data_IF_099658782442
#
_entry.id   IF_099658782442
#
_cell.length_a   1.000
_cell.length_b   1.000
_cell.length_c   1.000
_cell.angle_alpha   90.00
_cell.angle_beta   90.00
_cell.angle_gamma   90.00
#
_symmetry.space_group_name_H-M   'P 1'
#
loop_
_entity.id
_entity.type
_entity.pdbx_description
1 polymer ?
#
# COMPACT_ATOMS: atom_id res chain seq x y z
N UNK A 1 10.29 5.56 1.30
CA UNK A 1 10.11 4.56 2.96
C UNK A 1 10.90 4.97 3.40
N UNK A 2 11.68 5.47 4.66
CA UNK A 2 12.96 5.46 5.30
C UNK A 2 13.13 5.35 6.46
N UNK A 3 14.27 5.45 7.43
CA UNK A 3 14.38 5.36 8.42
C UNK A 3 14.00 7.05 9.15
N UNK A 4 14.37 7.35 10.28
CA UNK A 4 14.44 9.15 10.65
C UNK A 4 15.14 9.16 10.76
N UNK A 5 16.35 8.62 10.43
CA UNK A 5 17.37 9.57 10.16
C UNK A 5 17.71 10.49 8.80
N UNK A 6 17.83 11.90 9.34
CA UNK A 6 17.82 12.80 8.05
C UNK A 6 18.82 12.69 7.31
N UNK A 7 20.03 12.02 7.15
CA UNK A 7 21.04 11.34 6.44
C UNK A 7 20.53 10.96 5.17
N UNK A 8 19.25 9.78 5.44
CA UNK A 8 19.09 8.89 4.01
C UNK A 8 18.00 10.09 3.03
N UNK A 9 17.27 11.07 4.09
CA UNK A 9 16.53 11.75 2.95
C UNK A 9 17.11 12.86 2.57
N UNK A 10 18.31 13.25 3.12
CA UNK A 10 19.24 13.84 2.42
C UNK A 10 20.47 13.86 1.40
N UNK A 11 20.44 12.83 1.36
CA UNK A 11 21.23 11.71 0.41
C UNK A 11 20.12 11.64 -1.20
N UNK A 12 19.34 10.87 -0.60
CA UNK A 12 17.72 11.25 -1.49
C UNK A 12 17.77 12.25 -2.23
N UNK A 13 17.80 13.48 -1.41
CA UNK A 13 16.90 14.83 -1.89
C UNK A 13 18.25 15.40 -2.92
N UNK A 14 19.56 15.03 -2.75
CA UNK A 14 20.57 15.40 -3.69
C UNK A 14 21.26 14.74 -4.39
N UNK A 15 20.69 13.36 -5.07
CA UNK A 15 20.70 12.50 -6.35
C UNK A 15 19.69 12.27 -7.21
N UNK A 16 17.99 12.20 -6.34
CA UNK A 16 17.42 12.06 -6.92
C UNK A 16 15.86 12.85 -7.03
N UNK A 17 16.60 14.38 -6.45
CA UNK A 17 15.72 15.90 -6.32
C UNK A 17 14.48 15.33 -4.99
N UNK A 18 13.35 16.20 -5.07
CA UNK A 18 12.59 16.08 -3.88
C UNK A 18 11.87 15.30 -4.31
N UNK A 19 11.26 14.23 -3.37
CA UNK A 19 10.03 13.03 -3.25
C UNK A 19 9.05 13.63 -3.13
N UNK A 20 7.93 13.17 -3.52
CA UNK A 20 6.43 14.16 -3.49
C UNK A 20 6.19 13.33 -2.50
N UNK A 21 6.32 12.18 -1.45
CA UNK A 21 6.11 11.97 -0.17
C UNK A 21 7.36 11.37 0.59
N UNK A 22 7.75 12.50 1.44
CA UNK A 22 8.55 11.85 2.27
C UNK A 22 7.90 10.61 3.58
N UNK A 23 8.04 9.49 3.37
CA UNK A 23 7.08 8.40 4.21
C UNK A 23 8.21 7.90 5.04
N UNK A 24 8.20 7.85 6.49
CA UNK A 24 8.78 7.13 7.56
C UNK A 24 8.49 5.70 7.18
N UNK A 25 9.40 4.90 7.80
CA UNK A 25 9.14 3.21 8.00
C UNK A 25 8.45 2.84 9.36
N UNK A 26 6.83 2.22 9.29
CA UNK A 26 6.17 2.15 10.14
C UNK A 26 6.99 1.51 11.30
N UNK A 27 7.61 0.16 11.03
CA UNK A 27 8.80 -0.43 12.62
C UNK A 27 9.74 0.32 12.67
N UNK A 28 10.62 1.69 12.40
CA UNK A 28 11.66 2.18 12.94
C UNK A 28 10.46 3.49 13.95
N UNK A 29 9.13 3.56 13.43
CA UNK A 29 8.52 4.54 14.51
C UNK A 29 8.20 3.32 15.35
N UNK A 30 7.86 2.38 15.38
CA UNK A 30 7.38 1.64 16.52
C UNK A 30 8.28 1.31 17.08
N UNK A 31 9.43 1.00 16.75
CA UNK A 31 10.71 0.32 17.72
C UNK A 31 10.99 1.80 18.59
N UNK A 32 11.18 2.93 17.92
CA UNK A 32 11.65 4.03 18.46
C UNK A 32 10.45 4.64 19.38
N UNK A 33 9.18 4.40 19.44
CA UNK A 33 8.24 4.83 20.29
C UNK A 33 8.10 3.85 21.35
N UNK A 34 8.15 2.33 21.36
CA UNK A 34 8.25 1.36 22.29
C UNK A 34 9.43 1.53 23.14
N UNK A 35 10.96 2.18 22.80
CA UNK A 35 12.18 2.70 23.26
C UNK A 35 12.01 3.72 24.06
N UNK A 36 10.82 4.87 23.58
CA UNK A 36 10.76 6.21 24.35
C UNK A 36 9.93 6.07 25.41
N UNK A 37 8.77 5.10 25.32
CA UNK A 37 7.54 4.71 25.70
C UNK A 37 8.77 4.14 27.13
N UNK A 38 9.44 3.10 26.94
CA UNK A 38 10.22 2.46 28.25
C UNK A 38 10.78 3.19 29.09
N UNK A 39 11.40 4.45 28.48
CA UNK A 39 12.52 5.09 29.02
C UNK A 39 11.63 6.40 29.68
N UNK A 40 10.75 7.21 28.69
CA UNK A 40 9.94 8.35 28.99
C UNK A 40 8.90 8.27 29.75
N UNK A 41 7.92 7.12 29.98
CA UNK A 41 7.08 7.37 30.84
C UNK A 41 7.19 6.41 31.87
N UNK A 42 6.94 6.97 33.01
CA UNK A 42 7.62 6.76 34.87
C UNK A 42 5.88 6.15 35.40
N UNK A 43 5.10 5.25 34.93
CA UNK A 43 3.90 4.79 35.00
C UNK A 43 4.09 3.34 34.89
N UNK A 44 2.92 2.82 35.48
CA UNK A 44 2.95 1.37 35.49
C UNK A 44 2.98 0.48 33.92
N UNK A 45 3.35 -1.03 34.30
CA UNK A 45 3.96 -1.88 32.98
C UNK A 45 2.33 -1.11 32.09
N UNK A 46 1.39 -1.38 33.01
CA UNK A 46 -0.27 -1.24 32.15
C UNK A 46 -0.23 0.23 31.79
N UNK A 47 0.42 0.87 31.84
CA UNK A 47 0.00 2.31 31.42
C UNK A 47 0.57 2.53 30.48
N UNK A 48 2.01 1.99 30.49
CA UNK A 48 3.10 2.02 29.36
C UNK A 48 2.41 1.12 27.81
N UNK A 49 1.75 0.17 28.12
CA UNK A 49 1.04 -1.09 27.64
C UNK A 49 -0.34 -0.29 26.98
N UNK A 50 -0.85 1.29 27.65
CA UNK A 50 -2.11 1.43 27.20
C UNK A 50 -1.90 2.26 26.33
N UNK A 51 -0.63 3.12 26.26
CA UNK A 51 -0.14 4.61 25.64
C UNK A 51 0.52 3.38 24.41
N UNK A 52 1.48 2.99 24.31
CA UNK A 52 1.52 2.09 22.74
C UNK A 52 0.48 1.54 22.63
N UNK A 53 -0.29 1.40 22.78
CA UNK A 53 -1.35 0.25 21.80
C UNK A 53 -2.05 1.35 21.35
N UNK A 54 -2.46 2.91 22.03
CA UNK A 54 -3.58 3.92 21.77
C UNK A 54 -2.22 4.89 20.43
N UNK A 55 -1.25 4.45 20.34
CA UNK A 55 -0.71 5.39 19.56
C UNK A 55 -0.48 4.18 18.26
N UNK A 56 -0.85 3.10 18.41
CA UNK A 56 -0.78 2.04 17.14
C UNK A 56 -1.87 2.27 16.90
N UNK A 57 -3.17 2.22 17.29
CA UNK A 57 -4.55 2.77 16.94
C UNK A 57 -4.34 4.30 15.70
N UNK A 58 -4.08 4.71 16.78
CA UNK A 58 -3.56 6.15 15.84
C UNK A 58 -3.03 6.22 15.11
N UNK A 59 -1.48 4.94 14.33
CA UNK A 59 -0.56 5.28 13.43
C UNK A 59 -1.53 4.50 12.31
N UNK A 60 -2.55 3.46 12.64
CA UNK A 60 -3.53 2.92 11.48
C UNK A 60 -4.41 3.52 11.47
N UNK A 61 -4.90 4.60 11.77
CA UNK A 61 -6.22 5.40 11.58
C UNK A 61 -6.56 5.73 9.87
N UNK A 62 -7.74 5.40 9.28
CA UNK A 62 -7.68 5.62 7.72
C UNK A 62 -8.15 6.86 7.85
N UNK A 63 -9.03 7.25 8.35
CA UNK A 63 -9.81 8.80 8.34
C UNK A 63 -8.89 9.91 9.07
N UNK A 64 -9.19 10.55 8.18
CA UNK A 64 -8.14 11.71 8.69
C UNK A 64 -8.51 12.66 9.74
N UNK A 65 -10.01 13.01 9.43
CA UNK A 65 -10.87 13.67 10.42
C UNK A 65 -11.24 12.96 12.09
N UNK A 66 -11.03 11.64 11.69
CA UNK A 66 -11.15 11.00 13.31
C UNK A 66 -9.11 10.52 13.99
N UNK A 67 -8.96 10.42 12.84
CA UNK A 67 -7.10 10.61 13.32
C UNK A 67 -6.74 11.84 13.93
N UNK A 68 -7.60 13.48 13.60
CA UNK A 68 -6.61 14.62 14.11
C UNK A 68 -7.16 14.59 15.62
N UNK A 69 -8.70 14.05 15.69
CA UNK A 69 -9.77 14.16 17.01
C UNK A 69 -8.90 13.13 17.67
N UNK A 70 -8.67 11.97 17.24
CA UNK A 70 -7.52 10.70 18.49
C UNK A 70 -6.50 11.89 18.76
N UNK A 71 -5.90 11.85 18.04
CA UNK A 71 -4.67 12.85 17.73
C UNK A 71 -4.66 14.37 19.21
N UNK A 72 -5.64 14.70 19.06
CA UNK A 72 -6.03 15.78 19.74
C UNK A 72 -6.01 15.28 21.26
N UNK A 73 -6.78 14.17 21.36
CA UNK A 73 -7.53 13.58 22.65
C UNK A 73 -6.36 12.95 23.40
N UNK A 74 -5.53 12.25 22.77
CA UNK A 74 -4.22 12.12 23.09
C UNK A 74 -3.40 12.48 23.45
N UNK A 75 -2.97 13.61 22.57
CA UNK A 75 -2.27 14.79 22.82
C UNK A 75 -2.23 15.59 24.52
N UNK A 76 -3.80 15.75 24.91
CA UNK A 76 -4.06 16.04 26.10
C UNK A 76 -3.94 15.37 27.42
N UNK A 77 -4.44 13.93 27.08
CA UNK A 77 -4.23 13.35 28.06
C UNK A 77 -2.66 12.89 28.37
N UNK A 78 -1.58 12.87 27.55
CA UNK A 78 -0.51 13.03 27.42
C UNK A 78 0.12 13.92 28.15
N UNK A 79 -0.29 15.49 27.93
CA UNK A 79 0.28 16.69 27.98
C UNK A 79 -0.03 16.59 29.98
N UNK A 80 -1.20 16.27 30.64
CA UNK A 80 -1.84 17.08 31.59
C UNK A 80 -1.64 15.72 32.23
N UNK A 81 -0.62 14.48 32.33
CA UNK A 81 -0.22 13.54 33.12
C UNK A 81 1.21 13.44 33.38
N UNK A 82 1.54 14.19 34.48
CA UNK A 82 2.78 13.77 34.98
C UNK A 82 4.10 12.59 34.67
N UNK A 83 3.23 11.40 34.92
CA UNK A 83 4.10 10.27 34.58
C UNK A 83 4.40 10.19 32.79
N UNK A 84 3.68 10.81 31.94
CA UNK A 84 3.75 10.51 30.86
C UNK A 84 4.02 12.27 29.77
N UNK A 85 4.38 13.32 30.54
CA UNK A 85 4.96 14.30 30.19
C UNK A 85 6.12 14.65 29.44
N UNK A 86 7.06 13.95 29.94
CA UNK A 86 8.36 13.47 29.49
C UNK A 86 8.11 13.07 28.30
N UNK A 87 7.49 12.07 27.74
CA UNK A 87 7.21 11.37 26.50
C UNK A 87 6.55 12.27 25.66
N UNK A 88 5.69 13.31 26.36
CA UNK A 88 4.66 14.38 25.00
C UNK A 88 5.58 15.11 25.01
N UNK A 89 6.31 15.85 25.79
CA UNK A 89 7.36 16.70 25.11
C UNK A 89 8.12 16.10 23.95
N UNK A 90 9.18 14.96 23.92
CA UNK A 90 9.57 13.79 22.91
C UNK A 90 8.53 14.00 21.32
N UNK A 91 7.53 13.23 21.95
CA UNK A 91 6.46 12.89 20.66
C UNK A 91 5.66 14.63 19.81
N UNK A 92 5.84 15.21 20.79
CA UNK A 92 5.80 16.91 20.01
C UNK A 92 7.05 17.12 19.14
N UNK A 93 7.86 17.19 19.71
CA UNK A 93 9.11 17.36 18.82
C UNK A 93 9.49 16.38 17.66
N UNK A 94 9.28 15.22 18.10
CA UNK A 94 9.97 14.58 16.84
C UNK A 94 8.64 14.19 15.91
N UNK A 95 7.58 14.44 16.31
CA UNK A 95 6.10 13.40 15.22
C UNK A 95 4.81 14.49 15.03
N UNK A 96 4.80 15.84 15.88
CA UNK A 96 3.57 15.96 15.77
C UNK A 96 3.52 16.92 14.31
N UNK A 97 4.68 17.36 14.60
CA UNK A 97 5.06 18.56 13.03
C UNK A 97 5.48 17.93 11.39
N UNK A 98 5.15 16.25 11.87
CA UNK A 98 4.85 15.61 10.56
C UNK A 98 4.41 14.51 10.41
N UNK A 99 2.93 14.69 10.66
CA UNK A 99 1.85 13.18 10.88
C UNK A 99 1.94 12.96 9.44
N UNK A 100 2.13 13.56 8.03
CA UNK A 100 2.00 13.02 6.95
C UNK A 100 3.07 12.44 6.75
N UNK A 101 4.31 12.10 7.50
CA UNK A 101 5.41 11.56 7.34
C UNK A 101 4.84 10.01 7.78
N UNK A 102 4.24 9.91 8.96
CA UNK A 102 3.93 8.67 9.59
C UNK A 102 2.50 8.07 9.73
N UNK A 103 1.83 9.16 9.70
CA UNK A 103 -0.09 8.42 9.86
C UNK A 103 -0.57 7.54 8.78
N UNK A 104 -1.32 6.35 8.52
CA UNK A 104 -1.92 5.88 7.60
C UNK A 104 -2.76 6.24 7.14
N UNK A 105 -3.99 7.53 7.72
CA UNK A 105 -4.79 8.43 6.77
C UNK A 105 -4.24 9.12 5.82
N UNK A 106 -3.01 9.76 5.95
CA UNK A 106 -1.97 10.22 4.91
C UNK A 106 -1.61 9.31 4.10
N UNK A 107 -1.42 8.59 3.91
CA UNK A 107 -0.30 7.36 2.85
C UNK A 107 -1.21 6.95 1.86
N UNK A 108 -2.77 6.98 1.67
CA UNK A 108 -3.39 7.05 0.70
C UNK A 108 -2.94 6.81 -0.14
N UNK A 109 -3.15 6.24 -1.21
CA UNK A 109 -2.53 5.91 -2.60
C UNK A 109 -1.53 5.59 -3.19
N UNK A 110 -0.30 5.34 -1.72
CA UNK A 110 1.20 5.20 -2.01
C UNK A 110 1.60 3.77 -2.08
N UNK A 111 0.58 3.31 -1.98
CA UNK A 111 1.07 1.18 -2.18
C UNK A 111 2.33 0.98 -1.14
N UNK A 112 2.85 1.57 -0.66
CA UNK A 112 3.74 1.34 0.59
C UNK A 112 3.30 0.85 1.94
N UNK A 113 2.47 0.08 2.21
CA UNK A 113 1.95 -0.40 3.47
C UNK A 113 2.37 -2.21 4.03
N UNK A 114 3.23 -2.34 3.55
CA UNK A 114 4.02 -3.48 3.96
C UNK A 114 5.74 -3.64 4.13
N UNK A 115 6.25 -3.34 5.55
CA UNK A 115 7.51 -3.31 5.12
C UNK A 115 7.83 -4.59 5.43
N UNK A 116 6.95 -5.88 5.51
CA UNK A 116 6.95 -7.12 5.16
C UNK A 116 8.04 -8.12 4.57
N UNK A 117 7.42 -7.19 2.95
CA UNK A 117 8.59 -7.34 1.49
C UNK A 117 9.66 -7.43 1.87
N UNK A 118 10.29 -5.61 2.34
CA UNK A 118 11.67 -5.36 2.07
C UNK A 118 12.00 -5.89 3.20
N UNK A 119 11.78 -6.30 4.28
CA UNK A 119 12.04 -7.14 5.65
C UNK A 119 12.46 -8.68 5.22
N UNK A 120 11.67 -9.27 4.33
CA UNK A 120 12.03 -10.62 4.08
C UNK A 120 12.79 -10.72 2.83
N UNK A 121 13.10 -9.52 2.09
CA UNK A 121 14.63 -9.60 1.04
C UNK A 121 15.44 -9.32 2.14
N UNK A 122 15.56 -8.54 3.36
CA UNK A 122 16.75 -8.14 3.92
C UNK A 122 17.02 -9.36 5.01
N UNK A 123 16.22 -10.28 5.01
CA UNK A 123 16.15 -11.50 6.14
C UNK A 123 17.25 -12.47 5.17
N UNK A 124 15.99 -12.21 4.08
CA UNK A 124 17.14 -13.51 3.29
C UNK A 124 18.51 -13.09 2.77
N UNK A 125 19.10 -11.76 2.44
CA UNK A 125 20.19 -11.13 2.20
C UNK A 125 21.15 -11.91 3.38
N UNK A 126 20.76 -11.01 4.65
CA UNK A 126 21.36 -11.12 5.25
C UNK A 126 21.89 -12.84 6.31
N UNK A 127 20.75 -13.66 6.01
CA UNK A 127 21.12 -15.46 6.49
C UNK A 127 21.76 -16.28 5.22
N UNK A 128 21.19 -15.90 4.62
CA UNK A 128 21.44 -16.83 3.20
C UNK A 128 23.03 -16.35 2.49
N UNK A 129 23.09 -14.51 2.42
CA UNK A 129 24.06 -14.33 1.72
C UNK A 129 24.76 -13.80 2.17
N UNK A 130 24.75 -13.79 3.48
CA UNK A 130 25.93 -12.73 5.13
C UNK A 130 26.11 -13.41 5.64
N UNK A 131 25.64 -14.60 5.54
CA UNK A 131 25.70 -15.88 6.68
C UNK A 131 25.37 -15.34 8.20
N UNK A 132 24.48 -14.53 8.63
CA UNK A 132 23.65 -14.03 9.74
C UNK A 132 25.21 -12.56 10.32
N UNK A 133 25.79 -11.92 9.73
CA UNK A 133 27.04 -11.39 10.09
C UNK A 133 26.28 -9.70 9.88
N UNK A 134 27.20 -9.09 10.54
CA UNK A 134 26.81 -7.34 10.39
C UNK A 134 28.30 -7.37 8.67
N UNK A 135 27.78 -6.60 8.34
CA UNK A 135 28.76 -6.05 7.03
C UNK A 135 29.09 -5.10 6.90
N UNK A 136 30.32 -4.49 7.74
CA UNK A 136 30.85 -3.33 7.97
C UNK A 136 31.11 -2.74 6.12
N UNK A 137 31.85 -3.95 5.51
CA UNK A 137 32.20 -3.57 3.75
C UNK A 137 30.90 -3.15 2.48
N UNK A 138 30.67 -2.44 2.34
CA UNK A 138 29.96 -1.35 1.38
C UNK A 138 30.43 -2.60 0.12
N UNK A 139 31.39 -2.94 -0.50
CA UNK A 139 31.41 -3.99 -1.58
C UNK A 139 30.82 -5.34 -1.73
N UNK A 140 31.12 -6.16 -0.34
CA UNK A 140 30.28 -7.26 -0.08
C UNK A 140 28.95 -7.37 0.17
N UNK A 141 28.30 -5.89 0.47
CA UNK A 141 26.96 -6.02 0.48
C UNK A 141 26.64 -6.45 -0.64
N UNK A 142 26.86 -4.92 -1.71
CA UNK A 142 26.58 -5.40 -3.04
C UNK A 142 26.91 -6.28 -3.91
N UNK A 143 27.87 -7.73 -3.88
CA UNK A 143 27.92 -8.24 -4.04
C UNK A 143 26.91 -9.68 -3.75
N UNK A 144 26.41 -9.44 -2.65
CA UNK A 144 25.34 -10.50 -1.83
C UNK A 144 24.14 -9.93 -2.39
N UNK A 145 24.33 -8.66 -2.56
CA UNK A 145 22.42 -8.16 -3.30
C UNK A 145 22.78 -8.47 -4.64
N UNK A 146 24.06 -8.45 -5.90
CA UNK A 146 23.85 -9.07 -7.10
C UNK A 146 23.77 -10.89 -7.01
N UNK A 147 24.35 -11.42 -6.18
CA UNK A 147 23.35 -12.72 -6.34
C UNK A 147 22.54 -13.19 -6.15
N UNK A 148 21.77 -12.65 -4.96
CA UNK A 148 20.67 -12.38 -4.36
C UNK A 148 19.61 -12.05 -5.49
N UNK A 149 20.20 -11.34 -6.78
CA UNK A 149 19.06 -10.91 -7.85
C UNK A 149 19.19 -12.16 -9.20
N UNK A 150 20.77 -12.44 -8.97
CA UNK A 150 21.12 -13.62 -10.18
C UNK A 150 19.59 -14.74 -9.59
N UNK A 151 19.83 -14.96 -8.20
CA UNK A 151 19.03 -16.59 -8.23
C UNK A 151 18.03 -15.85 -7.97
N UNK A 152 17.28 -14.95 -7.56
CA UNK A 152 15.70 -14.53 -7.54
C UNK A 152 15.11 -14.59 -9.61
N UNK A 153 16.11 -14.02 -10.33
CA UNK A 153 15.90 -14.25 -12.12
C UNK A 153 15.69 -15.78 -12.16
N UNK A 154 16.76 -16.43 -11.92
CA UNK A 154 16.65 -17.97 -12.16
C UNK A 154 15.80 -18.89 -11.38
N UNK A 155 14.88 -18.38 -10.27
CA UNK A 155 14.34 -18.68 -9.62
C UNK A 155 12.90 -18.65 -10.74
N UNK A 156 12.18 -16.58 -10.72
CA UNK A 156 11.52 -16.64 -11.96
C UNK A 156 11.40 -17.36 -13.19
N UNK A 157 12.62 -17.81 -13.28
CA UNK A 157 12.76 -18.74 -15.03
C UNK A 157 11.94 -20.18 -14.59
N UNK A 158 12.21 -20.44 -13.39
CA UNK A 158 12.04 -21.91 -13.21
C UNK A 158 10.41 -21.51 -13.27
N UNK A 159 9.63 -20.80 -12.47
CA UNK A 159 8.07 -20.29 -11.97
C UNK A 159 7.47 -20.67 -13.28
N UNK A 160 8.46 -19.41 -14.30
CA UNK A 160 7.54 -19.35 -15.60
C UNK A 160 7.10 -20.46 -16.55
N UNK A 161 8.76 -21.20 -16.46
CA UNK A 161 9.10 -22.61 -17.21
C UNK A 161 7.62 -23.69 -16.60
N UNK A 162 7.53 -23.54 -14.99
CA UNK A 162 5.98 -24.22 -14.99
C UNK A 162 4.76 -24.23 -14.21
N UNK A 163 4.29 -22.98 -15.14
CA UNK A 163 3.36 -22.21 -15.07
C UNK A 163 2.99 -21.85 -13.72
N UNK A 164 4.12 -21.33 -12.63
CA UNK A 164 3.52 -21.38 -11.20
C UNK A 164 3.27 -19.62 -11.09
N UNK A 165 2.61 -19.15 -11.13
CA UNK A 165 1.91 -17.93 -10.86
C UNK A 165 2.58 -17.11 -9.44
N UNK A 166 2.51 -15.81 -9.33
CA UNK A 166 2.98 -15.08 -7.90
C UNK A 166 1.94 -15.33 -7.39
N UNK A 167 2.07 -15.07 -6.10
CA UNK A 167 0.84 -14.67 -4.87
C UNK A 167 0.03 -13.37 -5.30
N UNK A 168 0.71 -12.33 -6.37
CA UNK A 168 -0.17 -10.99 -6.59
C UNK A 168 -0.76 -11.63 -7.81
N UNK A 169 -0.29 -12.12 -8.34
CA UNK A 169 -1.16 -13.09 -9.68
C UNK A 169 -2.50 -13.28 -9.75
N UNK A 170 -1.88 -14.40 -8.36
CA UNK A 170 -3.16 -14.85 -8.20
C UNK A 170 -4.19 -14.03 -7.71
N UNK A 171 -3.92 -13.31 -6.78
CA UNK A 171 -4.94 -12.21 -5.87
C UNK A 171 -5.63 -11.41 -7.44
N UNK A 172 -4.71 -11.15 -8.45
CA UNK A 172 -5.49 -10.60 -9.75
C UNK A 172 -6.69 -11.36 -10.31
N UNK A 173 -6.39 -12.65 -10.05
CA UNK A 173 -7.04 -13.53 -11.15
C UNK A 173 -8.85 -13.70 -9.68
N UNK A 174 -8.28 -14.08 -8.53
CA UNK A 174 -9.24 -13.90 -7.55
C UNK A 174 -10.37 -12.94 -7.48
N UNK A 175 -9.95 -11.52 -8.07
CA UNK A 175 -10.31 -10.54 -8.08
C UNK A 175 -11.62 -10.38 -9.00
N UNK A 176 -10.71 -11.23 -10.39
CA UNK A 176 -11.48 -11.15 -11.95
C UNK A 176 -12.26 -11.91 -11.73
N UNK A 177 -12.37 -13.11 -11.33
CA UNK A 177 -13.16 -14.28 -11.33
C UNK A 177 -14.69 -13.83 -10.46
N UNK A 178 -14.13 -13.01 -8.97
CA UNK A 178 -15.01 -12.69 -8.15
C UNK A 178 -16.29 -11.36 -8.87
N UNK A 179 -15.65 -10.92 -9.87
CA UNK A 179 -16.23 -9.86 -10.76
C UNK A 179 -17.14 -10.50 -12.00
N UNK A 180 -16.57 -11.89 -12.43
CA UNK A 180 -17.46 -12.16 -12.98
C UNK A 180 -18.84 -12.59 -12.71
N UNK A 181 -18.74 -13.48 -11.28
CA UNK A 181 -19.84 -13.51 -11.07
C UNK A 181 -20.90 -12.61 -9.85
N UNK A 182 -20.61 -11.76 -9.89
CA UNK A 182 -21.23 -10.83 -9.71
C UNK A 182 -22.43 -10.74 -10.45
N UNK A 183 -23.76 -10.63 -10.28
CA UNK A 183 -25.05 -10.19 -10.98
C UNK A 183 -25.84 -9.16 -10.51
N UNK A 184 -25.78 -8.92 -9.26
CA UNK A 184 -26.47 -8.18 -8.81
C UNK A 184 -25.77 -6.54 -8.31
N UNK A 185 -25.30 -6.23 -9.38
CA UNK A 185 -24.51 -4.75 -9.73
C UNK A 185 -25.27 -3.81 -10.37
N UNK A 186 -25.19 -2.48 -9.90
CA UNK A 186 -25.64 -1.39 -11.24
C UNK A 186 -24.78 -0.42 -11.62
N UNK A 187 -24.27 -0.32 -12.68
CA UNK A 187 -23.21 0.58 -12.56
C UNK A 187 -23.68 1.84 -13.32
N UNK A 188 -23.29 3.07 -12.82
CA UNK A 188 -24.19 4.27 -13.03
C UNK A 188 -22.57 4.85 -13.61
N UNK A 189 -22.79 5.31 -15.04
CA UNK A 189 -21.80 5.90 -15.81
C UNK A 189 -21.61 7.60 -15.08
N UNK A 190 -20.88 8.18 -14.10
CA UNK A 190 -20.71 9.90 -13.81
C UNK A 190 -20.19 10.43 -14.86
N UNK A 191 -19.36 10.25 -15.37
CA UNK A 191 -18.45 10.93 -17.14
C UNK A 191 -17.91 9.92 -17.35
N UNK A 192 -17.00 10.31 -18.93
CA UNK A 192 -16.50 9.62 -19.68
C UNK A 192 -15.50 8.78 -19.21
N UNK A 193 -14.96 9.08 -17.78
CA UNK A 193 -13.45 8.12 -17.48
C UNK A 193 -14.08 7.83 -15.81
N UNK A 194 -15.29 8.37 -15.23
CA UNK A 194 -15.74 7.47 -13.98
C UNK A 194 -17.07 6.85 -13.75
N UNK A 195 -17.42 5.81 -12.96
CA UNK A 195 -18.11 4.96 -12.95
C UNK A 195 -18.39 4.92 -11.33
N UNK A 196 -19.95 5.19 -10.81
CA UNK A 196 -20.29 4.14 -9.46
C UNK A 196 -21.14 3.10 -9.41
N UNK A 197 -20.38 2.36 -8.81
CA UNK A 197 -21.09 1.00 -8.78
C UNK A 197 -21.68 0.50 -7.42
N UNK A 198 -22.91 0.39 -7.58
CA UNK A 198 -23.97 0.02 -6.18
C UNK A 198 -24.41 -1.81 -6.27
N UNK A 199 -24.41 -1.91 -4.98
CA UNK A 199 -24.61 -3.35 -4.75
C UNK A 199 -25.75 -3.29 -4.48
N UNK A 200 -27.24 -4.50 -5.03
CA UNK A 200 -28.48 -4.25 -4.14
C UNK A 200 -28.60 -5.25 -3.33
N UNK A 201 -27.85 -6.46 -3.14
CA UNK A 201 -28.42 -7.15 -2.24
C UNK A 201 -27.21 -7.29 -0.88
N UNK A 202 -25.97 -5.81 -0.53
CA UNK A 202 -25.18 -6.45 0.40
C UNK A 202 -24.76 -4.96 1.10
N UNK A 203 -24.69 -5.06 2.55
CA UNK A 203 -24.59 -3.34 3.20
C UNK A 203 -22.98 -3.36 2.58
N UNK A 204 -22.52 -3.63 1.35
CA UNK A 204 -20.98 -3.36 0.73
C UNK A 204 -21.42 -1.61 0.13
N UNK A 205 -20.73 -0.48 0.41
CA UNK A 205 -20.79 0.95 0.66
C UNK A 205 -20.77 1.00 -1.14
N UNK A 206 -21.40 2.01 -1.54
CA UNK A 206 -21.08 2.26 -3.36
C UNK A 206 -19.64 2.41 -3.39
N UNK A 207 -18.79 2.46 -4.57
CA UNK A 207 -17.36 2.31 -4.86
C UNK A 207 -17.71 3.03 -6.03
N UNK A 208 -17.03 3.97 -5.98
CA UNK A 208 -15.90 4.87 -7.37
C UNK A 208 -14.71 4.60 -8.26
N UNK A 209 -15.09 3.96 -9.64
CA UNK A 209 -14.07 3.58 -10.27
C UNK A 209 -13.75 4.61 -11.01
N UNK A 210 -12.38 5.04 -11.06
CA UNK A 210 -11.79 6.22 -12.23
C UNK A 210 -10.91 5.81 -13.03
N UNK A 211 -10.94 6.07 -14.26
CA UNK A 211 -9.64 5.71 -15.03
C UNK A 211 -8.68 7.05 -15.24
N UNK A 212 -7.07 6.87 -15.01
CA UNK A 212 -6.30 7.60 -14.73
C UNK A 212 -5.48 7.65 -16.20
N UNK A 213 -5.44 6.52 -16.85
CA UNK A 213 -4.70 7.25 -17.76
C UNK A 213 -5.09 5.69 -19.08
N UNK A 214 -4.83 6.35 -20.34
CA UNK A 214 -5.40 5.25 -21.21
C UNK A 214 -4.28 4.15 -21.67
N UNK A 215 -2.68 4.40 -21.57
CA UNK A 215 -1.77 3.29 -21.78
C UNK A 215 -0.61 3.12 -20.59
N UNK A 216 -0.45 2.03 -20.17
CA UNK A 216 1.20 2.19 -18.86
C UNK A 216 1.98 2.73 -19.48
N UNK A 217 2.54 3.40 -19.01
CA UNK A 217 4.09 4.27 -19.43
C UNK A 217 4.93 3.19 -18.79
N UNK A 218 5.00 2.09 -18.36
CA UNK A 218 5.67 0.94 -18.52
C UNK A 218 5.98 0.20 -19.22
N UNK A 219 6.73 0.07 -20.33
CA UNK A 219 6.47 -1.02 -21.14
C UNK A 219 6.65 -1.98 -21.29
N UNK A 220 7.19 -2.51 -19.85
CA UNK A 220 6.88 -4.13 -19.10
C UNK A 220 6.23 -4.78 -18.34
N UNK A 221 5.65 -4.01 -17.95
CA UNK A 221 4.26 -4.17 -16.79
C UNK A 221 3.80 -5.28 -17.01
N UNK A 222 4.62 -5.78 -15.56
CA UNK A 222 4.12 -7.39 -15.23
C UNK A 222 2.96 -7.85 -14.63
N UNK A 223 2.65 -6.73 -13.61
CA UNK A 223 1.43 -6.51 -13.05
C UNK A 223 -0.02 -6.51 -13.57
N UNK A 224 -0.09 -7.36 -14.65
CA UNK A 224 -1.35 -7.35 -15.36
C UNK A 224 -2.40 -8.34 -15.22
N UNK A 225 -3.89 -8.39 -15.43
CA UNK A 225 -4.69 -9.03 -15.51
C UNK A 225 -4.43 -9.69 -16.98
N UNK A 226 -4.58 -11.09 -17.15
CA UNK A 226 -3.89 -11.51 -18.67
C UNK A 226 -5.62 -11.63 -19.07
N UNK A 227 -6.43 -12.07 -18.42
CA UNK A 227 -7.79 -11.76 -19.04
C UNK A 227 -8.15 -10.61 -19.91
N UNK A 228 -8.49 -9.29 -18.29
CA UNK A 228 -8.89 -8.40 -18.57
C UNK A 228 -7.57 -7.96 -19.72
N UNK A 229 -6.36 -7.59 -19.58
CA UNK A 229 -4.94 -7.15 -20.17
C UNK A 229 -5.31 -5.78 -19.93
N UNK A 230 -5.35 -5.30 -18.48
CA UNK A 230 -5.07 -4.20 -17.46
C UNK A 230 -4.15 -4.23 -16.55
N UNK A 231 -3.37 -3.50 -16.18
CA UNK A 231 -2.57 -3.64 -14.92
C UNK A 231 -3.26 -2.07 -14.01
N UNK A 232 -2.75 -2.60 -12.79
CA UNK A 232 -3.40 -1.64 -11.82
C UNK A 232 -2.85 0.04 -11.78
N UNK A 233 -1.99 0.51 -12.99
CA UNK A 233 -1.80 1.91 -13.56
C UNK A 233 -3.19 2.50 -13.93
N UNK A 234 -4.02 1.62 -14.33
CA UNK A 234 -4.83 2.46 -15.98
C UNK A 234 -6.02 2.90 -14.94
N UNK A 235 -6.23 2.15 -13.59
CA UNK A 235 -7.60 2.61 -12.87
C UNK A 235 -7.05 2.94 -11.75
N UNK A 236 -8.08 3.78 -10.67
CA UNK A 236 -8.17 3.89 -9.42
C UNK A 236 -9.61 3.12 -9.08
N UNK A 237 -10.07 2.76 -7.44
CA UNK A 237 -11.31 2.41 -7.21
C UNK A 237 -11.04 3.11 -5.58
N UNK A 238 -12.05 3.32 -5.24
CA UNK A 238 -12.07 3.38 -3.56
C UNK A 238 -12.59 2.44 -2.61
N UNK A 239 -12.17 1.18 -3.29
CA UNK A 239 -12.09 0.22 -2.43
C UNK A 239 -11.24 -0.26 -1.99
N UNK A 240 -11.33 -0.64 -0.59
CA UNK A 240 -10.11 -1.17 0.04
C UNK A 240 -9.05 -2.05 -0.71
N UNK A 241 -9.36 -2.99 -1.71
CA UNK A 241 -8.76 -3.71 -2.54
C UNK A 241 -7.91 -3.14 -2.84
N UNK A 242 -8.38 -1.82 -3.28
CA UNK A 242 -7.34 -1.03 -4.18
C UNK A 242 -6.54 -0.15 -3.22
N UNK A 243 -6.90 0.69 -2.60
CA UNK A 243 -6.58 1.96 -1.35
C UNK A 243 -5.53 1.47 -1.28
N UNK A 244 -6.10 -0.32 -0.65
CA UNK A 244 -5.07 -0.51 0.69
C UNK A 244 -3.67 -1.70 -0.09
N UNK A 245 -4.44 -2.28 -0.62
CA UNK A 245 -3.60 -3.18 -1.42
C UNK A 245 -2.90 -3.58 -2.72
N UNK A 246 -3.41 -2.41 -3.30
CA UNK A 246 -2.93 -1.57 -4.63
C UNK A 246 -3.47 -3.01 -5.95
N UNK A 247 -4.25 -3.93 -5.32
CA UNK A 247 -4.72 -4.94 -6.09
C UNK A 247 -5.67 -4.45 -7.00
N UNK A 248 -5.73 -5.14 -8.65
CA UNK A 248 -7.23 -4.68 -9.47
C UNK A 248 -8.37 -5.76 -9.01
N UNK A 249 -8.91 -4.50 -8.29
CA UNK A 249 -10.07 -4.76 -7.39
C UNK A 249 -11.32 -5.45 -8.53
N UNK A 250 -12.34 -6.35 -8.04
CA UNK A 250 -13.37 -7.04 -8.44
C UNK A 250 -14.13 -5.91 -9.08
N UNK A 251 -13.96 -4.77 -8.82
CA UNK A 251 -14.81 -3.22 -8.85
C UNK A 251 -14.16 -2.89 -10.54
N UNK A 252 -12.92 -2.85 -10.35
CA UNK A 252 -12.04 -2.74 -11.99
C UNK A 252 -12.67 -3.60 -12.82
N UNK A 253 -12.63 -4.70 -12.37
CA UNK A 253 -12.85 -5.73 -13.70
C UNK A 253 -14.41 -5.93 -13.98
N UNK A 254 -15.09 -5.78 -12.57
CA UNK A 254 -16.53 -5.45 -13.62
C UNK A 254 -17.18 -4.28 -14.46
N UNK A 255 -16.31 -3.32 -14.07
CA UNK A 255 -16.43 -2.26 -15.48
C UNK A 255 -15.71 -2.70 -16.66
N UNK A 256 -14.50 -3.46 -16.41
CA UNK A 256 -13.90 -3.75 -17.98
C UNK A 256 -15.11 -4.40 -18.75
N UNK A 257 -15.55 -5.39 -17.85
CA UNK A 257 -16.31 -7.03 -18.49
C UNK A 257 -17.48 -6.19 -18.71
N UNK A 258 -18.46 -4.95 -18.00
CA UNK A 258 -19.61 -4.08 -18.82
C UNK A 258 -18.81 -3.73 -20.17
N UNK A 259 -17.98 -2.97 -19.91
CA UNK A 259 -17.73 -2.36 -20.89
C UNK A 259 -17.30 -3.47 -22.58
N UNK A 260 -17.00 -3.98 -22.63
CA UNK A 260 -16.77 -5.36 -23.21
C UNK A 260 -17.85 -5.98 -23.80
N UNK A 261 -19.09 -5.89 -22.99
CA UNK A 261 -20.11 -6.49 -23.45
C UNK A 261 -20.64 -5.62 -24.25
N UNK A 262 -20.84 -4.44 -23.69
CA UNK A 262 -21.21 -3.45 -24.45
C UNK A 262 -21.03 -2.98 -25.89
N UNK A 263 -19.63 -3.12 -25.96
CA UNK A 263 -19.03 -3.16 -27.28
C UNK A 263 -19.40 -4.27 -28.60
N UNK A 264 -19.81 -5.85 -27.91
CA UNK A 264 -19.96 -6.48 -28.46
C UNK A 264 -21.45 -6.51 -29.02
N UNK A 265 -22.34 -5.57 -28.10
CA UNK A 265 -23.83 -5.88 -28.77
C UNK A 265 -23.75 -4.72 -29.55
N UNK A 266 -22.72 -3.60 -29.62
CA UNK A 266 -23.40 -2.91 -30.99
C UNK A 266 -22.33 -3.09 -32.16
N UNK A 267 -21.51 -4.28 -32.39
CA UNK A 267 -21.26 -5.00 -33.73
C UNK A 267 -21.85 -6.25 -34.70
N UNK A 268 -23.42 -6.58 -33.58
CA UNK A 268 -23.99 -7.63 -33.98
C UNK A 268 -25.50 -6.88 -34.37
N UNK A 269 -25.63 -5.88 -35.45
CA UNK A 269 -26.42 -5.41 -36.16
C UNK A 269 -25.91 -6.22 -37.12
N UNK A 270 -27.10 -7.16 -37.98
CA UNK A 270 -27.54 -7.43 -39.13
C UNK A 270 -27.01 -6.62 -40.36
N UNK A 271 -26.43 -6.22 -41.33
CA UNK A 271 -26.36 -5.87 -42.79
C UNK A 271 -27.60 -6.86 -43.14
N UNK A 272 -28.42 -6.38 -43.35
CA UNK A 272 -29.92 -6.57 -43.51
C UNK A 272 -30.35 -5.71 -44.45
N UNK A 273 -29.18 -5.24 -45.88
CA UNK A 273 -29.98 -4.47 -47.04
C UNK A 273 -28.95 -4.95 -48.02
N UNK A 274 -29.53 -5.79 -49.05
CA UNK A 274 -29.16 -5.67 -50.36
C UNK A 274 -29.62 -7.40 -50.89
N UNK A 275 -30.80 -7.14 -51.46
CA UNK A 275 -31.60 -8.01 -53.16
C UNK A 275 -32.34 -9.24 -52.39
#
# INVERSE_FOLDING_TARGET
>A
MSDDDPAFYNAWCNVMGNAEHKLLCSWHIDHSWHKQIQTKVKGSFEKKTYIYKTLKILQHETNVEDFENMLAGISDELRDDNDTKEFYHYFQCNYLNRVEQWAYCHRNLCGINTNIYLESILKTIKYFYLNGRKNKRMDQCINALLKFIRDEIFERFIKLAKNKYCSKEDKIMISHNAAVKICDAKIERMSSITWRIKFTTGKESSYDVSKVQEICDLSNCKLKCRLCNICHHIYTCGCPDFMIRSNICKHIHLILLSEKHLVQTFFTEPDESTE
#
